data_IF_177885430914
#
_entry.id   IF_177885430914
#
_cell.length_a   1.000
_cell.length_b   1.000
_cell.length_c   1.000
_cell.angle_alpha   90.00
_cell.angle_beta   90.00
_cell.angle_gamma   90.00
#
_symmetry.space_group_name_H-M   'P 1'
#
loop_
_entity.id
_entity.type
_entity.pdbx_description
1 polymer ?
#
# COMPACT_ATOMS: atom_id res chain seq x y z
N UNK A 1 -51.54 -55.11 -13.14
CA UNK A 1 -51.24 -54.45 -12.03
C UNK A 1 -49.68 -53.01 -12.24
N UNK A 2 -50.45 -51.51 -12.01
CA UNK A 2 -49.67 -50.70 -12.05
C UNK A 2 -49.09 -50.20 -11.27
N UNK A 3 -47.39 -50.37 -11.39
CA UNK A 3 -46.21 -49.78 -9.82
C UNK A 3 -46.17 -48.45 -10.25
N UNK A 4 -47.11 -47.73 -9.11
CA UNK A 4 -46.75 -46.23 -8.42
C UNK A 4 -44.97 -46.58 -7.77
N UNK A 5 -44.41 -45.66 -9.42
CA UNK A 5 -43.32 -44.74 -8.89
C UNK A 5 -42.67 -43.87 -7.85
N UNK A 6 -42.88 -44.13 -6.76
CA UNK A 6 -42.31 -42.78 -5.63
C UNK A 6 -41.51 -42.25 -6.03
N UNK A 7 -41.63 -40.78 -6.02
CA UNK A 7 -41.31 -39.40 -6.22
C UNK A 7 -40.17 -39.53 -4.65
N UNK A 8 -38.60 -39.92 -4.37
CA UNK A 8 -37.74 -39.56 -4.27
C UNK A 8 -37.54 -37.79 -3.82
N UNK A 9 -38.06 -37.23 -3.10
CA UNK A 9 -37.51 -36.34 -2.51
C UNK A 9 -36.39 -36.05 -2.05
N UNK A 10 -35.21 -35.14 -3.35
CA UNK A 10 -33.68 -34.99 -2.63
C UNK A 10 -33.79 -33.78 -1.16
N UNK A 11 -33.22 -34.53 -0.51
CA UNK A 11 -33.09 -33.94 1.04
C UNK A 11 -32.05 -32.59 0.41
N UNK A 12 -31.03 -32.44 -0.15
CA UNK A 12 -30.33 -31.43 -0.37
C UNK A 12 -31.07 -29.74 -0.92
N UNK A 13 -32.49 -29.94 -1.43
CA UNK A 13 -33.19 -28.82 -1.69
C UNK A 13 -34.35 -28.39 -0.60
N UNK A 14 -34.28 -28.93 0.41
CA UNK A 14 -34.59 -28.17 1.45
C UNK A 14 -34.24 -27.14 2.23
N UNK A 15 -34.31 -25.90 1.30
CA UNK A 15 -33.59 -24.64 2.06
C UNK A 15 -34.28 -24.30 3.39
N UNK A 16 -33.42 -24.84 4.38
CA UNK A 16 -34.18 -24.55 5.90
C UNK A 16 -33.25 -22.75 5.79
N UNK A 17 -34.32 -21.94 6.37
CA UNK A 17 -34.13 -20.26 6.87
C UNK A 17 -34.02 -20.84 8.13
N UNK A 18 -33.00 -20.26 8.36
CA UNK A 18 -32.01 -19.59 10.02
C UNK A 18 -32.36 -18.58 10.27
N UNK A 19 -33.22 -18.39 11.09
CA UNK A 19 -33.06 -16.73 11.62
C UNK A 19 -32.32 -16.78 12.77
N UNK A 20 -30.96 -15.91 12.01
CA UNK A 20 -29.98 -14.83 12.54
C UNK A 20 -30.27 -13.96 13.16
N UNK A 21 -30.17 -14.07 14.41
CA UNK A 21 -30.34 -12.79 15.30
C UNK A 21 -28.59 -12.09 15.59
N UNK A 22 -29.12 -10.98 14.86
CA UNK A 22 -27.79 -9.79 14.97
C UNK A 22 -27.25 -10.20 16.67
N UNK A 23 -25.60 -9.90 16.80
CA UNK A 23 -25.28 -10.02 18.14
C UNK A 23 -25.38 -8.67 18.73
N UNK A 24 -26.15 -9.06 19.93
CA UNK A 24 -26.44 -7.91 20.62
C UNK A 24 -25.50 -7.16 21.19
N UNK A 25 -24.74 -8.14 21.59
CA UNK A 25 -23.68 -7.97 22.79
C UNK A 25 -22.29 -7.84 22.38
N UNK A 26 -22.13 -7.38 20.63
CA UNK A 26 -21.00 -6.94 20.12
C UNK A 26 -19.70 -7.99 20.33
N UNK A 27 -18.36 -7.53 20.18
CA UNK A 27 -16.91 -8.11 20.14
C UNK A 27 -16.96 -8.60 21.70
N UNK A 28 -16.28 -9.53 21.65
CA UNK A 28 -15.95 -9.97 22.67
C UNK A 28 -14.88 -11.04 23.17
N UNK A 29 -13.78 -10.70 23.02
CA UNK A 29 -12.42 -10.67 22.72
C UNK A 29 -11.88 -11.77 24.54
N UNK A 30 -12.25 -12.25 25.46
CA UNK A 30 -12.27 -12.48 26.66
C UNK A 30 -12.22 -14.14 27.03
N UNK A 31 -13.20 -14.60 25.99
CA UNK A 31 -13.56 -15.64 25.94
C UNK A 31 -13.26 -16.32 24.37
N UNK A 32 -12.65 -17.96 25.01
CA UNK A 32 -12.53 -18.36 23.32
C UNK A 32 -13.95 -18.45 22.88
N UNK A 33 -14.06 -19.01 21.81
CA UNK A 33 -15.16 -19.36 20.66
C UNK A 33 -15.99 -20.84 21.06
N UNK A 34 -15.80 -21.28 21.60
CA UNK A 34 -16.61 -22.18 22.05
C UNK A 34 -17.09 -21.86 23.59
N UNK A 35 -16.92 -21.11 23.72
CA UNK A 35 -17.73 -20.29 25.25
C UNK A 35 -18.64 -18.97 24.91
N UNK A 36 -18.29 -18.62 24.06
CA UNK A 36 -18.80 -17.23 23.09
C UNK A 36 -20.63 -17.62 23.16
N UNK A 37 -21.48 -16.56 24.22
CA UNK A 37 -22.97 -16.48 24.03
C UNK A 37 -23.36 -16.34 22.82
N UNK A 38 -24.35 -16.64 22.04
CA UNK A 38 -24.40 -16.75 20.87
C UNK A 38 -24.95 -15.12 20.35
N UNK A 39 -24.98 -14.47 21.56
CA UNK A 39 -25.03 -13.00 21.25
C UNK A 39 -24.11 -12.23 21.15
N UNK A 40 -22.89 -12.61 21.05
CA UNK A 40 -21.25 -12.29 21.19
C UNK A 40 -20.70 -12.73 19.76
N UNK A 41 -19.55 -11.88 19.04
CA UNK A 41 -19.07 -12.84 17.96
C UNK A 41 -17.56 -12.73 18.81
N UNK A 42 -16.85 -13.96 18.09
CA UNK A 42 -15.46 -13.89 18.44
C UNK A 42 -14.38 -13.23 17.57
N UNK A 43 -14.85 -13.13 16.41
CA UNK A 43 -13.90 -12.04 15.68
C UNK A 43 -14.86 -11.79 14.39
N UNK A 44 -14.93 -10.19 15.05
CA UNK A 44 -15.64 -9.25 13.62
C UNK A 44 -14.09 -9.00 12.63
N UNK A 45 -13.50 -9.85 12.07
CA UNK A 45 -12.67 -9.68 10.57
C UNK A 45 -13.78 -9.80 9.37
N UNK A 46 -13.47 -8.39 8.96
CA UNK A 46 -14.37 -8.34 7.93
C UNK A 46 -15.61 -8.34 7.71
N UNK A 47 -16.51 -7.70 8.92
CA UNK A 47 -17.37 -7.15 8.70
C UNK A 47 -17.88 -5.84 8.68
N UNK A 48 -18.70 -5.18 8.32
CA UNK A 48 -19.13 -4.19 8.36
C UNK A 48 -20.64 -3.70 8.40
N UNK A 49 -20.72 -2.85 9.17
CA UNK A 49 -21.90 -1.82 9.98
C UNK A 49 -22.32 -1.10 8.79
N UNK A 50 -23.62 -1.13 8.12
CA UNK A 50 -24.24 -0.27 7.55
C UNK A 50 -25.57 -0.09 7.77
N UNK A 51 -25.94 1.02 7.41
CA UNK A 51 -27.76 1.77 7.92
C UNK A 51 -28.62 0.43 8.56
N UNK A 52 -28.03 0.20 9.64
CA UNK A 52 -28.73 -0.88 10.88
C UNK A 52 -28.47 -2.45 9.93
N UNK A 53 -27.88 -3.10 9.21
CA UNK A 53 -27.51 -4.19 9.03
C UNK A 53 -26.37 -4.60 8.67
N UNK A 54 -25.51 -5.82 8.91
CA UNK A 54 -24.51 -6.33 9.32
C UNK A 54 -24.19 -7.45 8.08
N UNK A 55 -23.25 -6.63 7.54
CA UNK A 55 -22.50 -7.47 6.02
C UNK A 55 -21.57 -7.94 6.05
N UNK A 56 -20.96 -9.30 5.67
CA UNK A 56 -20.11 -10.02 5.66
C UNK A 56 -19.00 -8.75 4.64
N UNK A 57 -17.85 -8.09 4.91
CA UNK A 57 -16.96 -7.69 3.70
C UNK A 57 -16.49 -8.78 3.38
N UNK A 58 -15.38 -8.20 1.97
CA UNK A 58 -14.60 -8.85 1.04
C UNK A 58 -13.47 -9.95 2.30
N UNK A 59 -13.24 -10.91 1.90
CA UNK A 59 -12.28 -11.19 3.20
C UNK A 59 -10.91 -10.63 2.94
N UNK A 60 -10.37 -10.01 4.20
CA UNK A 60 -8.60 -9.86 3.61
C UNK A 60 -7.88 -11.03 4.23
N UNK A 61 -6.86 -10.57 3.41
CA UNK A 61 -5.46 -12.02 3.18
C UNK A 61 -4.05 -10.88 3.57
N UNK A 62 -3.25 -11.51 4.59
CA UNK A 62 -1.97 -10.78 4.44
C UNK A 62 -1.53 -11.12 3.14
N UNK A 63 -0.62 -9.43 2.50
CA UNK A 63 -0.21 -9.95 1.47
C UNK A 63 1.72 -10.09 1.51
N UNK A 64 1.73 -10.66 1.10
CA UNK A 64 3.67 -11.16 0.89
C UNK A 64 4.56 -11.26 2.01
N UNK A 65 3.34 -12.28 2.71
CA UNK A 65 3.63 -12.96 4.43
C UNK A 65 4.09 -11.63 5.18
N UNK A 66 3.11 -10.32 5.00
CA UNK A 66 3.18 -9.66 5.99
C UNK A 66 2.25 -9.32 7.34
N UNK A 67 2.07 -10.50 7.27
CA UNK A 67 0.78 -11.50 8.35
C UNK A 67 2.17 -12.23 9.65
N UNK A 68 2.98 -12.55 8.97
CA UNK A 68 4.27 -13.36 9.88
C UNK A 68 5.30 -11.88 10.13
N UNK A 69 5.44 -11.15 9.30
CA UNK A 69 6.33 -9.74 9.48
C UNK A 69 5.90 -8.93 9.23
N UNK A 70 5.51 -7.79 10.36
CA UNK A 70 5.13 -6.67 9.68
C UNK A 70 5.96 -5.35 9.26
N UNK A 71 5.68 -4.93 8.02
CA UNK A 71 6.26 -3.70 7.83
C UNK A 71 6.52 -2.58 8.72
N UNK A 72 7.63 -1.98 8.74
CA UNK A 72 7.56 -0.88 10.13
C UNK A 72 7.12 0.37 9.53
N UNK A 73 5.97 0.97 9.71
CA UNK A 73 5.39 2.22 9.32
C UNK A 73 3.66 1.84 8.59
N UNK A 74 3.31 2.94 8.22
CA UNK A 74 1.98 2.98 7.88
C UNK A 74 2.54 2.77 6.28
N UNK A 75 1.79 2.00 5.58
CA UNK A 75 2.08 1.73 4.27
C UNK A 75 0.97 3.22 3.34
N UNK A 76 1.91 3.63 2.77
CA UNK A 76 1.15 4.71 2.32
C UNK A 76 1.14 4.92 0.53
N UNK A 77 2.46 4.05 -0.15
CA UNK A 77 2.35 3.94 -1.73
C UNK A 77 2.69 2.79 -1.95
N UNK A 78 1.94 2.04 -2.57
CA UNK A 78 2.66 0.76 -3.66
C UNK A 78 2.75 1.22 -4.89
N UNK A 79 3.64 1.34 -5.66
CA UNK A 79 4.54 1.37 -6.60
C UNK A 79 5.42 0.33 -7.26
N UNK A 80 4.68 0.09 -8.79
CA UNK A 80 5.58 -0.68 -9.81
C UNK A 80 5.89 -0.15 -10.25
N UNK A 81 6.72 -0.53 -10.65
CA UNK A 81 8.44 -0.22 -11.22
C UNK A 81 8.78 -0.72 -12.44
N UNK A 82 9.02 -0.71 -13.90
CA UNK A 82 10.07 -1.87 -14.31
C UNK A 82 10.80 -0.94 -15.16
N UNK A 83 11.69 -1.76 -15.68
CA UNK A 83 13.34 -1.65 -16.20
C UNK A 83 13.48 -1.41 -17.30
N UNK A 84 13.93 -0.54 -18.69
CA UNK A 84 14.18 -0.82 -19.85
C UNK A 84 15.10 -2.96 -20.31
N UNK A 85 15.54 -3.66 -18.91
CA UNK A 85 16.10 -4.73 -19.29
C UNK A 85 14.79 -5.61 -18.78
N UNK A 86 13.49 -5.20 -18.95
CA UNK A 86 12.46 -6.07 -18.57
C UNK A 86 12.35 -6.75 -17.50
N UNK A 87 12.65 -6.19 -16.06
CA UNK A 87 12.32 -6.67 -14.89
C UNK A 87 11.27 -5.90 -13.95
N UNK A 88 10.13 -6.34 -13.54
CA UNK A 88 8.80 -5.73 -13.20
C UNK A 88 9.43 -5.98 -11.48
N UNK A 89 9.19 -4.35 -10.65
CA UNK A 89 9.43 -4.57 -9.14
C UNK A 89 8.26 -3.82 -8.10
N UNK A 90 7.94 -4.05 -7.25
CA UNK A 90 6.72 -3.51 -6.21
C UNK A 90 7.39 -3.18 -4.80
N UNK A 91 7.25 -2.18 -5.32
CA UNK A 91 7.66 -1.38 -4.07
C UNK A 91 6.82 -0.74 -2.86
N UNK A 92 7.18 -0.92 -1.76
CA UNK A 92 6.03 -0.39 -0.82
C UNK A 92 7.12 0.77 0.22
N UNK A 93 6.51 2.00 -0.03
CA UNK A 93 6.35 3.03 0.69
C UNK A 93 5.91 3.40 2.22
N UNK A 94 6.51 2.99 2.89
CA UNK A 94 5.87 3.52 4.59
C UNK A 94 6.38 4.75 5.23
N UNK A 95 5.83 4.96 5.93
CA UNK A 95 6.02 6.44 6.84
C UNK A 95 7.84 6.34 7.32
N UNK A 96 8.52 5.02 6.96
CA UNK A 96 9.64 5.25 7.92
C UNK A 96 10.89 4.65 6.73
N UNK A 97 10.52 3.48 5.99
CA UNK A 97 11.22 2.47 5.12
C UNK A 97 10.71 2.60 3.63
N UNK A 98 11.40 1.79 2.91
CA UNK A 98 11.43 1.46 1.81
C UNK A 98 11.89 -0.15 1.16
N UNK A 99 10.27 -0.78 0.72
CA UNK A 99 10.69 -2.28 0.69
C UNK A 99 10.08 -2.49 -0.37
N UNK A 100 11.42 -3.38 -0.66
CA UNK A 100 10.65 -4.47 -2.42
C UNK A 100 10.33 -5.17 -1.66
N UNK A 101 9.30 -5.81 -2.87
CA UNK A 101 8.95 -7.31 -2.86
C UNK A 101 9.86 -7.96 -3.32
N UNK A 102 10.26 -9.37 -2.86
CA UNK A 102 11.64 -10.35 -3.73
C UNK A 102 10.92 -11.44 -3.04
N UNK A 103 11.40 -12.41 -4.02
CA UNK A 103 10.56 -13.79 -3.85
C UNK A 103 9.33 -14.41 -2.81
N UNK A 104 8.03 -13.00 -2.79
CA UNK A 104 6.98 -13.25 -2.05
C UNK A 104 6.97 -12.66 -0.53
N UNK A 105 8.05 -12.19 0.00
CA UNK A 105 7.97 -11.23 1.18
C UNK A 105 8.75 -9.81 0.58
N UNK A 106 8.39 -8.95 1.39
CA UNK A 106 9.24 -7.72 1.57
C UNK A 106 10.18 -7.59 2.20
N UNK A 107 11.36 -6.83 1.74
CA UNK A 107 13.00 -6.98 1.96
C UNK A 107 12.88 -5.26 2.05
N UNK A 108 13.63 -5.11 3.31
CA UNK A 108 14.22 -3.42 3.44
C UNK A 108 15.15 -3.15 2.33
N UNK A 109 14.96 -1.67 1.91
CA UNK A 109 15.67 -1.39 0.77
C UNK A 109 16.13 -0.09 0.81
N UNK A 110 15.56 0.45 2.10
CA UNK A 110 16.41 1.73 2.71
C UNK A 110 17.36 1.79 3.58
N UNK A 111 18.46 2.99 2.14
CA UNK A 111 19.51 4.08 2.86
C UNK A 111 19.60 4.45 4.66
N UNK A 112 18.16 5.43 4.36
CA UNK A 112 17.82 6.00 5.31
C UNK A 112 16.49 5.80 6.04
N UNK A 113 16.35 6.20 7.13
CA UNK A 113 14.68 5.91 7.32
C UNK A 113 13.94 7.51 6.74
N UNK A 114 12.71 7.11 6.31
CA UNK A 114 12.01 8.48 5.83
C UNK A 114 11.59 9.11 7.37
N UNK A 115 11.34 10.43 7.01
CA UNK A 115 10.55 11.52 8.40
C UNK A 115 9.70 11.77 7.35
N UNK A 116 8.75 12.37 9.05
CA UNK A 116 7.64 12.74 8.54
C UNK A 116 6.06 11.90 8.76
N UNK A 117 4.77 12.01 9.09
CA UNK A 117 3.65 11.40 9.11
C UNK A 117 2.76 10.55 8.04
N UNK A 118 1.68 9.85 8.75
CA UNK A 118 0.97 9.90 7.24
C UNK A 118 -0.09 10.93 6.39
N UNK A 119 0.51 12.50 6.61
CA UNK A 119 -0.10 13.19 6.06
C UNK A 119 1.22 13.86 4.92
N UNK A 120 2.28 13.20 5.21
CA UNK A 120 3.21 13.65 3.81
C UNK A 120 3.25 12.37 2.68
N UNK A 121 2.69 12.76 1.68
CA UNK A 121 2.35 11.48 1.09
C UNK A 121 3.65 11.09 -0.16
N UNK A 122 3.77 10.17 -0.60
CA UNK A 122 4.96 9.43 -1.58
C UNK A 122 3.95 10.63 -2.91
N UNK A 123 5.42 11.16 -3.84
CA UNK A 123 5.04 11.51 -5.25
C UNK A 123 6.27 10.13 -5.43
N UNK A 124 6.34 9.55 -7.00
CA UNK A 124 6.93 8.93 -7.29
C UNK A 124 6.80 9.44 -9.27
N UNK A 125 7.58 8.87 -9.59
CA UNK A 125 8.36 9.19 -11.04
C UNK A 125 9.39 8.07 -11.69
N UNK A 126 8.67 7.38 -12.36
CA UNK A 126 9.40 6.85 -13.40
C UNK A 126 10.37 7.17 -14.45
N UNK A 127 12.10 7.76 -14.35
CA UNK A 127 12.75 8.57 -15.05
C UNK A 127 14.20 7.83 -15.37
N UNK A 128 14.74 7.56 -16.99
CA UNK A 128 15.35 6.74 -17.20
C UNK A 128 16.45 5.72 -16.23
N UNK A 129 15.42 4.89 -16.75
CA UNK A 129 16.03 3.15 -15.50
C UNK A 129 15.77 3.56 -13.94
N UNK A 130 15.00 4.38 -13.55
CA UNK A 130 15.77 4.86 -12.24
C UNK A 130 13.66 5.13 -11.25
N UNK A 131 13.48 4.72 -10.23
CA UNK A 131 12.08 5.28 -10.03
C UNK A 131 12.90 6.59 -8.80
N UNK A 132 12.37 7.88 -9.49
CA UNK A 132 12.56 8.94 -8.37
C UNK A 132 11.30 9.20 -7.06
N UNK A 133 11.54 9.17 -6.20
CA UNK A 133 10.64 9.11 -4.68
C UNK A 133 11.01 10.76 -4.68
N UNK A 134 9.95 10.96 -3.71
CA UNK A 134 9.49 12.39 -2.63
C UNK A 134 8.51 11.94 -1.78
N UNK A 135 8.61 12.30 -0.56
CA UNK A 135 7.70 12.63 0.50
C UNK A 135 7.57 14.19 0.60
N UNK A 136 8.40 15.18 0.12
CA UNK A 136 8.02 16.59 0.45
C UNK A 136 8.74 16.38 1.48
N UNK A 137 9.48 15.81 2.56
CA UNK A 137 10.12 16.34 3.62
C UNK A 137 11.13 16.07 3.92
N UNK A 138 12.09 14.61 3.39
CA UNK A 138 13.22 14.03 3.27
C UNK A 138 14.18 14.28 1.90
N UNK A 139 15.28 14.20 1.86
CA UNK A 139 15.78 14.93 0.17
C UNK A 139 15.02 13.29 -0.83
N UNK A 140 15.15 13.90 -2.30
CA UNK A 140 14.46 13.08 -3.17
C UNK A 140 16.00 12.26 -3.05
N UNK A 141 14.97 10.80 -3.39
CA UNK A 141 15.93 9.40 -3.45
C UNK A 141 15.44 9.16 -4.61
N UNK A 142 16.38 8.08 -5.27
CA UNK A 142 16.48 7.30 -6.43
C UNK A 142 16.35 6.01 -6.35
N UNK A 143 15.23 4.73 -6.51
CA UNK A 143 15.62 3.67 -7.01
C UNK A 143 16.35 3.06 -8.13
N UNK A 144 17.07 2.67 -8.19
CA UNK A 144 17.78 1.83 -9.15
C UNK A 144 18.09 0.71 -8.91
N UNK A 145 18.00 -0.40 -9.65
CA UNK A 145 17.83 -1.64 -10.04
C UNK A 145 19.51 -2.31 -9.87
N UNK A 146 20.53 -1.43 -9.79
CA UNK A 146 21.44 -1.79 -10.23
C UNK A 146 22.20 -1.48 -8.71
N UNK A 147 21.72 -0.68 -8.11
CA UNK A 147 21.80 -0.62 -6.12
C UNK A 147 21.05 -2.13 -5.51
N UNK A 148 21.80 -2.41 -4.39
CA UNK A 148 21.03 -2.42 -3.41
C UNK A 148 19.87 -2.37 -2.06
N UNK A 149 19.78 -0.62 -2.38
CA UNK A 149 19.08 0.08 -1.76
C UNK A 149 18.79 1.07 -2.53
N UNK A 150 17.98 1.98 -2.08
CA UNK A 150 17.41 3.28 -2.57
C UNK A 150 18.60 4.37 -1.94
N UNK A 151 18.90 5.59 -2.58
CA UNK A 151 19.93 6.71 -2.60
C UNK A 151 19.70 8.02 -2.69
N UNK A 152 20.07 8.69 -1.88
CA UNK A 152 19.99 10.08 -2.45
C UNK A 152 20.14 10.81 -3.88
N UNK A 153 19.23 11.07 -4.26
CA UNK A 153 19.35 11.72 -5.57
C UNK A 153 20.74 12.75 -5.43
N UNK A 154 21.88 12.76 -6.44
CA UNK A 154 22.58 13.19 -6.41
C UNK A 154 22.22 14.59 -7.06
N UNK A 155 23.67 15.91 -6.79
CA UNK A 155 23.08 17.01 -7.02
C UNK A 155 21.69 17.66 -6.50
N UNK A 156 21.06 17.74 -5.85
CA UNK A 156 19.39 17.51 -5.26
C UNK A 156 19.06 17.42 -4.38
N UNK A 157 20.13 16.97 -2.88
CA UNK A 157 20.01 16.26 -1.52
C UNK A 157 18.97 17.70 -0.64
N UNK A 158 19.47 19.02 -0.91
CA UNK A 158 18.58 20.53 -0.47
C UNK A 158 17.13 20.28 -0.70
N UNK A 159 16.36 19.67 -1.85
CA UNK A 159 15.58 20.01 -2.20
C UNK A 159 14.17 18.92 -1.95
N UNK A 160 13.00 19.40 -1.34
CA UNK A 160 12.00 18.95 -0.66
C UNK A 160 10.88 18.80 -1.91
N UNK A 161 10.66 18.16 -2.83
CA UNK A 161 9.64 19.12 -3.75
C UNK A 161 7.59 18.20 -2.92
N UNK A 162 6.85 19.00 -2.97
CA UNK A 162 5.79 18.05 -2.65
C UNK A 162 4.73 17.08 -3.80
N UNK A 163 5.57 17.44 -4.71
CA UNK A 163 5.19 16.86 -6.77
C UNK A 163 6.89 16.81 -7.61
N UNK A 164 6.10 15.48 -8.43
CA UNK A 164 7.08 15.56 -9.09
C UNK A 164 6.31 15.19 -10.60
N UNK A 165 6.88 15.03 -11.72
CA UNK A 165 6.50 15.04 -12.55
C UNK A 165 7.56 15.19 -14.23
N UNK A 166 7.46 14.80 -15.49
CA UNK A 166 7.90 14.45 -16.41
C UNK A 166 7.16 15.44 -17.71
N UNK A 167 8.72 16.55 -18.10
CA UNK A 167 8.07 17.01 -19.16
C UNK A 167 9.11 17.25 -20.30
N UNK A 168 8.70 16.61 -21.27
CA UNK A 168 9.95 16.04 -22.31
C UNK A 168 10.87 15.13 -21.84
N UNK A 169 12.17 15.59 -21.86
CA UNK A 169 13.15 14.90 -21.42
C UNK A 169 13.72 15.10 -20.01
N UNK A 170 12.77 15.62 -19.49
CA UNK A 170 13.50 16.60 -18.24
C UNK A 170 12.48 16.30 -16.98
N UNK A 171 12.70 16.41 -15.58
CA UNK A 171 11.83 15.70 -14.30
C UNK A 171 11.68 17.20 -13.34
N UNK A 172 10.89 17.53 -14.02
CA UNK A 172 10.51 18.94 -12.99
C UNK A 172 9.92 18.51 -11.37
N UNK A 173 10.15 19.54 -10.74
CA UNK A 173 9.83 19.31 -9.09
C UNK A 173 8.54 20.42 -8.76
N UNK A 174 7.99 20.58 -8.41
CA UNK A 174 6.82 21.06 -7.72
C UNK A 174 6.69 21.40 -6.14
N UNK A 175 6.45 22.87 -5.92
CA UNK A 175 6.05 23.14 -4.49
C UNK A 175 7.34 22.67 -3.66
N UNK A 176 8.60 23.10 -4.15
CA UNK A 176 9.63 22.77 -3.91
C UNK A 176 9.81 23.64 -2.32
N UNK A 177 10.25 22.65 -1.14
CA UNK A 177 11.36 22.93 -0.59
C UNK A 177 12.47 23.05 -0.16
N UNK A 178 13.13 23.78 -0.31
CA UNK A 178 14.78 24.14 0.46
C UNK A 178 14.90 24.39 0.90
N UNK A 179 15.70 23.62 1.80
CA UNK A 179 16.37 23.86 2.92
C UNK A 179 15.82 24.02 4.18
N UNK A 180 15.32 25.23 4.40
CA UNK A 180 14.86 25.87 5.36
C UNK A 180 13.71 26.69 4.80
N UNK A 181 12.92 27.11 3.66
CA UNK A 181 11.93 27.86 2.73
C UNK A 181 11.32 26.93 1.87
N UNK A 182 10.31 26.99 2.35
CA UNK A 182 8.88 26.64 1.15
C UNK A 182 8.45 27.66 0.18
N UNK A 183 8.99 27.50 -0.66
CA UNK A 183 8.40 28.07 -2.51
C UNK A 183 7.13 27.56 -2.74
N UNK A 184 5.99 27.45 -2.62
CA UNK A 184 4.94 26.83 -3.32
C UNK A 184 4.55 26.71 -4.49
N UNK A 185 5.07 27.79 -5.25
CA UNK A 185 4.93 28.19 -6.49
C UNK A 185 6.09 27.96 -7.33
N UNK A 186 7.39 27.70 -6.72
CA UNK A 186 8.19 27.32 -7.39
C UNK A 186 8.44 26.01 -8.09
N UNK A 187 8.84 25.88 -9.55
CA UNK A 187 9.01 24.56 -10.32
C UNK A 187 10.44 24.99 -10.61
N UNK A 188 11.28 23.87 -10.62
CA UNK A 188 12.41 23.48 -10.82
C UNK A 188 12.03 22.64 -11.53
N UNK A 189 13.55 22.54 -12.53
CA UNK A 189 13.71 21.35 -13.24
C UNK A 189 15.52 20.91 -13.80
N UNK A 190 15.13 19.61 -14.17
CA UNK A 190 16.33 19.28 -13.93
C UNK A 190 17.17 19.30 -15.57
N UNK A 191 18.64 19.32 -16.24
CA UNK A 191 18.64 19.11 -17.29
C UNK A 191 17.99 18.01 -18.25
N UNK A 192 18.14 17.95 -19.12
CA UNK A 192 17.21 16.99 -19.99
C UNK A 192 18.48 15.71 -20.48
N UNK A 193 17.89 14.71 -19.85
CA UNK A 193 18.60 13.18 -19.62
C UNK A 193 19.68 13.43 -18.43
N UNK A 194 19.21 13.85 -17.83
CA UNK A 194 20.02 14.04 -16.45
C UNK A 194 19.42 14.72 -15.05
N UNK A 195 18.71 13.87 -14.60
CA UNK A 195 18.26 14.10 -13.08
C UNK A 195 18.56 14.63 -11.81
N UNK A 196 19.96 14.52 -11.91
CA UNK A 196 20.60 15.10 -11.32
C UNK A 196 21.52 16.45 -11.10
N UNK A 197 21.41 16.82 -12.28
CA UNK A 197 22.05 18.24 -12.74
C UNK A 197 20.89 19.44 -12.84
N UNK A 198 20.07 19.98 -11.53
CA UNK A 198 19.40 20.93 -12.12
C UNK A 198 19.57 22.51 -12.53
N UNK A 199 19.30 23.03 -13.49
CA UNK A 199 19.73 24.31 -14.08
C UNK A 199 18.58 25.62 -13.68
N UNK A 200 17.26 24.53 -13.30
CA UNK A 200 16.31 26.51 -13.38
C UNK A 200 15.73 25.89 -11.80
#
# INVERSE_FOLDING_TARGET
MARRKGRVKDKWREKKWITVNAPVAGLRLDLPSTLLPPENTPACSDIRFIDSYLEKGKGSAAFAGTGSVALNGTVLKLVEFGNDAGSDFLLALTTTKTYELYGGTFTDRSSAAWTGDEDDRFCTVAYNDQLIISNGKDAIREWDTAAANDAALGGVSALRPNWLGIFGERLCFYGVYDTATNYPRRIQWSIAGDATDITG
#
